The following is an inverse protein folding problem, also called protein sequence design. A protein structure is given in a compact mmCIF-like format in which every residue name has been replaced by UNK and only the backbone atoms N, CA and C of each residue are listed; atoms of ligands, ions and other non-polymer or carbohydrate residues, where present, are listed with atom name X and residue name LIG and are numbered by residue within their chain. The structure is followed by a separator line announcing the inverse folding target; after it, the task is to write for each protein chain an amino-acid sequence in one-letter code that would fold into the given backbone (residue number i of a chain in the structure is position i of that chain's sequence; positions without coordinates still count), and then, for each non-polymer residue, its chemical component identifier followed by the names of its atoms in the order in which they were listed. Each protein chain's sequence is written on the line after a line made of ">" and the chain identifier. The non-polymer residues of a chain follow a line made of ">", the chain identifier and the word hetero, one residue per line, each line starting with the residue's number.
data_IF_511148147542
#
_entry.id   IF_511148147542
#
_cell.length_a   1.000
_cell.length_b   1.000
_cell.length_c   1.000
_cell.angle_alpha   90.00
_cell.angle_beta   90.00
_cell.angle_gamma   90.00
#
_symmetry.space_group_name_H-M   'P 1'
#
loop_
_entity.id
_entity.type
_entity.pdbx_description
1 polymer ?
2 polymer ?
3 polymer ?
4 water ?
#
loop_
_entity_poly.entity_id
_entity_poly.type
_entity_poly.pdbx_seq_one_letter_code
_entity_poly.pdbx_strand_id
1 'polydeoxyribonucleotide' '(DG)(DC)(DA)(DA)(DA)(DA)(DC)(DG)(DT)(DC)(DG)(DT)(DG)(DA)(DG)(DA)(DC)(DA)(DG)(DT)(DT)(DT)(DC)(DG)' ?
2 'polydeoxyribonucleotide' '(DC)(DG)(DA)(DA)(DA)(DC)(DT)(DG)(DT)(DC)(DT)(DC)(DA)(DC)(DG)(DA)(DC)(DG)(DT)(DT)(DT)(DT)(DG)(DC)' ?
#
# COMPACT_ATOMS: atom_id res chain seq x y z
N UNK C 3 -24.46 -6.82 0.09
CA UNK C 3 -23.56 -7.28 1.19
C UNK C 3 -23.04 -6.08 1.94
N UNK C 4 -23.21 -6.07 3.26
CA UNK C 4 -22.75 -4.97 4.11
C UNK C 4 -21.40 -5.40 4.71
N UNK C 5 -20.37 -4.59 4.50
CA UNK C 5 -19.03 -4.90 5.02
C UNK C 5 -18.76 -4.26 6.38
N UNK C 6 -17.90 -4.90 7.16
CA UNK C 6 -17.49 -4.43 8.48
C UNK C 6 -16.57 -3.21 8.31
N UNK C 7 -16.84 -2.14 9.07
CA UNK C 7 -16.07 -0.90 9.02
C UNK C 7 -14.56 -1.02 9.28
N UNK C 8 -14.17 -1.97 10.11
CA UNK C 8 -12.74 -2.18 10.41
C UNK C 8 -12.06 -2.79 9.20
N UNK C 9 -12.77 -3.71 8.54
CA UNK C 9 -12.27 -4.37 7.35
C UNK C 9 -12.07 -3.30 6.28
N UNK C 10 -13.06 -2.42 6.16
CA UNK C 10 -13.04 -1.33 5.20
C UNK C 10 -11.95 -0.28 5.47
N UNK C 11 -11.70 0.01 6.74
CA UNK C 11 -10.67 0.99 7.09
C UNK C 11 -9.32 0.44 6.70
N UNK C 12 -9.03 -0.78 7.13
CA UNK C 12 -7.75 -1.39 6.83
C UNK C 12 -7.59 -1.50 5.32
N UNK C 13 -8.63 -2.02 4.67
CA UNK C 13 -8.58 -2.21 3.23
C UNK C 13 -8.41 -0.91 2.44
N UNK C 14 -9.02 0.17 2.89
CA UNK C 14 -8.86 1.41 2.18
C UNK C 14 -7.37 1.87 2.27
N UNK C 15 -6.72 1.62 3.40
CA UNK C 15 -5.32 2.02 3.53
C UNK C 15 -4.49 1.14 2.58
N UNK C 16 -4.81 -0.16 2.58
CA UNK C 16 -4.11 -1.09 1.72
C UNK C 16 -4.30 -0.76 0.21
N UNK C 17 -5.52 -0.40 -0.16
CA UNK C 17 -5.84 -0.04 -1.54
C UNK C 17 -5.11 1.27 -1.91
N UNK C 18 -5.11 2.24 -1.00
CA UNK C 18 -4.41 3.49 -1.26
C UNK C 18 -2.93 3.14 -1.50
N UNK C 19 -2.46 2.02 -0.94
CA UNK C 19 -1.08 1.63 -1.14
C UNK C 19 -0.80 0.80 -2.40
N UNK C 20 -1.26 -0.45 -2.39
CA UNK C 20 -1.05 -1.38 -3.50
C UNK C 20 -2.18 -1.53 -4.48
N UNK C 21 -3.25 -0.79 -4.25
CA UNK C 21 -4.43 -0.91 -5.08
C UNK C 21 -4.50 0.00 -6.29
N UNK C 22 -5.56 -0.20 -7.07
CA UNK C 22 -5.76 0.60 -8.26
C UNK C 22 -7.22 0.60 -8.65
N UNK C 23 -7.72 1.81 -8.92
CA UNK C 23 -9.12 2.00 -9.36
C UNK C 23 -8.97 2.49 -10.79
N UNK C 24 -9.39 1.63 -11.72
CA UNK C 24 -9.19 1.82 -13.16
C UNK C 24 -10.45 1.90 -14.03
N UNK C 25 -10.43 2.86 -14.96
CA UNK C 25 -11.52 3.04 -15.90
C UNK C 25 -10.84 3.02 -17.27
N UNK C 26 -11.35 2.20 -18.19
CA UNK C 26 -10.79 2.13 -19.55
C UNK C 26 -11.87 2.19 -20.63
N UNK C 27 -11.48 2.67 -21.82
CA UNK C 27 -12.35 2.76 -22.99
C UNK C 27 -11.67 1.81 -23.94
N UNK C 28 -12.29 0.65 -24.16
CA UNK C 28 -11.66 -0.35 -25.01
C UNK C 28 -12.25 -0.47 -26.41
N UNK C 29 -11.44 -0.18 -27.44
CA UNK C 29 -11.92 -0.28 -28.83
C UNK C 29 -12.46 -1.71 -28.98
N UNK C 30 -13.66 -1.83 -29.51
CA UNK C 30 -14.27 -3.14 -29.68
C UNK C 30 -15.44 -2.98 -30.64
N UNK C 31 -15.30 -3.55 -31.83
CA UNK C 31 -16.33 -3.44 -32.84
C UNK C 31 -17.71 -4.00 -32.54
N UNK C 32 -17.85 -4.85 -31.52
CA UNK C 32 -19.16 -5.45 -31.20
C UNK C 32 -20.13 -4.56 -30.42
N UNK C 33 -19.65 -3.44 -29.91
CA UNK C 33 -20.50 -2.51 -29.16
C UNK C 33 -21.03 -1.44 -30.13
N UNK C 34 -22.22 -0.91 -29.86
CA UNK C 34 -22.80 0.08 -30.75
C UNK C 34 -21.94 1.33 -30.88
N UNK C 35 -21.23 1.74 -29.83
CA UNK C 35 -20.37 2.91 -29.95
C UNK C 35 -18.92 2.50 -30.19
N UNK C 36 -18.74 1.23 -30.58
CA UNK C 36 -17.43 0.63 -30.89
C UNK C 36 -16.40 0.66 -29.77
N UNK C 37 -16.87 0.81 -28.54
CA UNK C 37 -15.97 0.82 -27.41
C UNK C 37 -16.67 0.31 -26.19
N UNK C 38 -15.94 -0.43 -25.38
CA UNK C 38 -16.52 -0.87 -24.14
C UNK C 38 -16.02 0.05 -23.02
N UNK C 39 -16.92 0.40 -22.10
CA UNK C 39 -16.57 1.19 -20.92
C UNK C 39 -16.26 0.12 -19.88
N UNK C 40 -14.98 -0.03 -19.56
CA UNK C 40 -14.53 -1.04 -18.61
C UNK C 40 -14.09 -0.38 -17.30
N UNK C 41 -14.47 -1.02 -16.20
CA UNK C 41 -14.12 -0.52 -14.88
C UNK C 41 -13.49 -1.67 -14.09
N UNK C 42 -12.45 -1.37 -13.33
CA UNK C 42 -11.80 -2.40 -12.54
C UNK C 42 -11.25 -1.85 -11.23
N UNK C 43 -11.48 -2.62 -10.18
CA UNK C 43 -10.93 -2.36 -8.86
C UNK C 43 -9.90 -3.48 -8.72
N UNK C 44 -8.66 -3.13 -8.45
CA UNK C 44 -7.69 -4.21 -8.30
C UNK C 44 -6.68 -3.95 -7.22
N UNK C 45 -6.07 -5.05 -6.75
CA UNK C 45 -5.03 -4.99 -5.73
C UNK C 45 -3.94 -5.95 -6.21
N UNK C 46 -2.74 -5.42 -6.37
CA UNK C 46 -1.61 -6.21 -6.87
C UNK C 46 -0.68 -6.58 -5.70
N UNK C 47 -0.15 -7.79 -5.71
CA UNK C 47 0.75 -8.23 -4.62
C UNK C 47 1.63 -9.33 -5.14
N UNK C 48 2.84 -9.43 -4.59
CA UNK C 48 3.80 -10.46 -5.00
C UNK C 48 3.08 -11.81 -4.84
N UNK C 49 3.29 -12.73 -5.77
CA UNK C 49 2.57 -14.02 -5.74
C UNK C 49 2.80 -14.85 -4.47
N UNK C 50 3.98 -14.76 -3.86
CA UNK C 50 4.21 -15.50 -2.64
C UNK C 50 3.30 -14.95 -1.54
N UNK C 51 2.59 -13.87 -1.84
CA UNK C 51 1.70 -13.25 -0.84
C UNK C 51 0.26 -13.26 -1.38
N UNK C 52 -0.02 -14.14 -2.35
CA UNK C 52 -1.36 -14.19 -2.93
C UNK C 52 -2.40 -14.63 -1.91
N UNK C 53 -1.93 -15.30 -0.86
CA UNK C 53 -2.86 -15.75 0.16
C UNK C 53 -3.65 -14.53 0.62
N UNK C 54 -2.99 -13.39 0.68
CA UNK C 54 -3.66 -12.16 1.10
C UNK C 54 -4.81 -11.82 0.13
N UNK C 55 -4.54 -11.94 -1.17
CA UNK C 55 -5.53 -11.69 -2.22
C UNK C 55 -6.61 -12.78 -2.22
N UNK C 56 -6.23 -14.03 -1.92
CA UNK C 56 -7.23 -15.10 -1.86
C UNK C 56 -8.22 -14.82 -0.72
N UNK C 57 -7.71 -14.29 0.39
CA UNK C 57 -8.56 -13.97 1.52
C UNK C 57 -9.54 -12.88 1.11
N UNK C 58 -9.07 -11.91 0.31
CA UNK C 58 -9.94 -10.85 -0.17
C UNK C 58 -11.14 -11.37 -0.94
N UNK C 59 -10.92 -12.37 -1.78
CA UNK C 59 -12.02 -12.94 -2.53
C UNK C 59 -13.11 -13.35 -1.52
N UNK C 60 -12.67 -14.08 -0.49
CA UNK C 60 -13.53 -14.58 0.58
C UNK C 60 -14.21 -13.44 1.37
N UNK C 61 -13.42 -12.47 1.82
CA UNK C 61 -13.94 -11.35 2.60
C UNK C 61 -14.86 -10.44 1.80
N UNK C 62 -14.53 -10.18 0.54
CA UNK C 62 -15.37 -9.29 -0.26
C UNK C 62 -16.54 -10.09 -0.84
N UNK C 63 -16.35 -11.42 -0.98
CA UNK C 63 -17.38 -12.33 -1.46
C UNK C 63 -17.62 -12.36 -2.96
N UNK C 64 -16.79 -11.63 -3.70
CA UNK C 64 -16.90 -11.55 -5.15
C UNK C 64 -15.48 -11.22 -5.69
N UNK C 65 -15.29 -11.42 -7.00
CA UNK C 65 -14.00 -11.16 -7.62
C UNK C 65 -13.16 -12.42 -7.66
N UNK C 66 -11.91 -12.27 -8.12
CA UNK C 66 -11.03 -13.43 -8.21
C UNK C 66 -9.59 -12.96 -8.28
N UNK C 67 -8.69 -13.93 -8.31
CA UNK C 67 -7.27 -13.62 -8.34
C UNK C 67 -6.65 -14.17 -9.61
N UNK C 68 -5.86 -13.35 -10.27
CA UNK C 68 -5.22 -13.82 -11.48
C UNK C 68 -3.74 -13.84 -11.19
N UNK C 69 -3.06 -14.83 -11.75
CA UNK C 69 -1.64 -14.94 -11.55
C UNK C 69 -0.96 -14.46 -12.81
N UNK C 70 0.13 -13.71 -12.66
CA UNK C 70 0.87 -13.22 -13.80
C UNK C 70 2.37 -13.31 -13.59
N UNK C 71 2.81 -14.47 -13.11
CA UNK C 71 4.22 -14.67 -12.88
C UNK C 71 4.65 -14.35 -11.48
N UNK C 72 5.44 -13.29 -11.32
CA UNK C 72 5.94 -12.91 -9.99
C UNK C 72 4.88 -12.19 -9.13
N UNK C 73 3.89 -11.57 -9.75
CA UNK C 73 2.86 -10.95 -8.92
C UNK C 73 1.47 -11.47 -9.31
N UNK C 74 0.50 -11.17 -8.46
CA UNK C 74 -0.88 -11.60 -8.70
C UNK C 74 -1.78 -10.43 -8.40
N UNK C 75 -3.02 -10.49 -8.89
CA UNK C 75 -3.95 -9.40 -8.63
C UNK C 75 -5.29 -9.91 -8.17
N UNK C 76 -5.90 -9.14 -7.27
CA UNK C 76 -7.27 -9.45 -6.90
C UNK C 76 -7.97 -8.53 -7.88
N UNK C 77 -8.96 -9.06 -8.60
CA UNK C 77 -9.69 -8.28 -9.59
C UNK C 77 -11.19 -8.33 -9.31
N UNK C 78 -11.81 -7.16 -9.39
CA UNK C 78 -13.27 -7.06 -9.22
C UNK C 78 -13.79 -6.12 -10.32
N UNK C 79 -14.52 -6.70 -11.27
CA UNK C 79 -15.11 -5.95 -12.38
C UNK C 79 -16.64 -5.93 -12.42
N UNK C 80 -17.31 -6.97 -11.93
CA UNK C 80 -18.78 -6.98 -11.95
C UNK C 80 -19.27 -5.65 -11.39
N UNK C 81 -19.95 -4.87 -12.24
CA UNK C 81 -20.41 -3.54 -11.86
C UNK C 81 -21.33 -3.47 -10.65
N UNK C 82 -22.25 -4.42 -10.52
CA UNK C 82 -23.17 -4.38 -9.38
C UNK C 82 -22.42 -4.48 -8.03
N UNK C 83 -21.63 -5.56 -7.83
CA UNK C 83 -20.87 -5.73 -6.58
C UNK C 83 -19.82 -4.62 -6.46
N UNK C 84 -19.32 -4.15 -7.59
CA UNK C 84 -18.29 -3.09 -7.60
C UNK C 84 -18.88 -1.81 -7.00
N UNK C 85 -20.07 -1.46 -7.46
CA UNK C 85 -20.75 -0.26 -6.97
C UNK C 85 -21.03 -0.44 -5.48
N UNK C 86 -21.56 -1.60 -5.10
CA UNK C 86 -21.85 -1.85 -3.69
C UNK C 86 -20.60 -1.72 -2.83
N UNK C 87 -19.51 -2.37 -3.27
CA UNK C 87 -18.24 -2.33 -2.56
C UNK C 87 -17.60 -0.93 -2.50
N UNK C 88 -17.46 -0.27 -3.65
CA UNK C 88 -16.82 1.04 -3.67
C UNK C 88 -17.57 2.10 -2.86
N UNK C 89 -18.91 1.99 -2.85
CA UNK C 89 -19.77 2.90 -2.09
C UNK C 89 -19.38 2.87 -0.60
N UNK C 90 -19.16 1.67 -0.08
CA UNK C 90 -18.81 1.51 1.34
C UNK C 90 -17.33 1.81 1.62
N UNK C 91 -16.48 1.63 0.60
CA UNK C 91 -15.07 1.85 0.80
C UNK C 91 -14.64 3.29 0.66
N UNK C 92 -15.23 4.02 -0.29
CA UNK C 92 -14.80 5.39 -0.55
C UNK C 92 -14.71 6.37 0.61
N UNK C 93 -15.59 6.24 1.64
CA UNK C 93 -15.49 7.20 2.76
C UNK C 93 -14.15 7.13 3.48
N UNK C 94 -13.46 6.00 3.32
CA UNK C 94 -12.22 5.81 4.01
C UNK C 94 -10.94 5.97 3.15
N UNK C 95 -11.12 6.16 1.84
CA UNK C 95 -9.98 6.36 0.93
C UNK C 95 -9.42 7.77 1.12
N UNK C 96 -8.11 7.94 0.95
CA UNK C 96 -7.51 9.27 1.10
C UNK C 96 -6.77 9.66 -0.16
N UNK C 97 -6.17 8.67 -0.81
CA UNK C 97 -5.44 8.91 -2.04
C UNK C 97 -6.30 8.60 -3.28
N UNK C 98 -7.15 7.57 -3.21
CA UNK C 98 -7.92 7.21 -4.40
C UNK C 98 -9.42 7.39 -4.27
N UNK C 99 -9.83 8.27 -3.37
CA UNK C 99 -11.27 8.52 -3.16
C UNK C 99 -11.87 9.20 -4.39
N UNK C 100 -11.17 10.16 -4.96
CA UNK C 100 -11.76 10.82 -6.14
C UNK C 100 -12.02 9.81 -7.27
N UNK C 101 -11.12 8.85 -7.45
CA UNK C 101 -11.28 7.82 -8.49
C UNK C 101 -12.51 6.97 -8.19
N UNK C 102 -12.63 6.55 -6.95
CA UNK C 102 -13.75 5.74 -6.51
C UNK C 102 -15.05 6.46 -6.83
N UNK C 103 -15.13 7.73 -6.44
CA UNK C 103 -16.33 8.53 -6.70
C UNK C 103 -16.64 8.71 -8.19
N UNK C 104 -15.60 8.80 -9.02
CA UNK C 104 -15.83 8.91 -10.45
C UNK C 104 -16.37 7.59 -11.02
N UNK C 105 -15.89 6.48 -10.49
CA UNK C 105 -16.32 5.17 -10.94
C UNK C 105 -17.77 4.96 -10.57
N UNK C 106 -18.14 5.31 -9.35
CA UNK C 106 -19.53 5.15 -8.92
C UNK C 106 -20.41 5.99 -9.84
N UNK C 107 -19.92 7.17 -10.21
CA UNK C 107 -20.66 8.08 -11.08
C UNK C 107 -20.90 7.43 -12.46
N UNK C 108 -19.83 6.87 -13.02
CA UNK C 108 -19.90 6.21 -14.31
C UNK C 108 -20.88 5.03 -14.30
N UNK C 109 -20.75 4.17 -13.28
CA UNK C 109 -21.61 3.00 -13.15
C UNK C 109 -23.09 3.40 -13.23
N UNK C 110 -23.48 4.29 -12.33
CA UNK C 110 -24.86 4.76 -12.28
C UNK C 110 -25.34 5.40 -13.58
N UNK C 111 -24.41 5.96 -14.35
CA UNK C 111 -24.75 6.63 -15.60
C UNK C 111 -24.67 5.72 -16.82
N UNK C 112 -24.23 4.48 -16.61
CA UNK C 112 -24.09 3.51 -17.70
C UNK C 112 -25.32 3.32 -18.60
N UNK C 113 -26.49 3.02 -18.01
CA UNK C 113 -27.70 2.82 -18.83
C UNK C 113 -27.95 4.00 -19.77
N UNK C 114 -27.84 5.20 -19.23
CA UNK C 114 -28.03 6.41 -20.02
C UNK C 114 -26.94 6.58 -21.08
N UNK C 115 -25.75 6.08 -20.79
CA UNK C 115 -24.64 6.18 -21.72
C UNK C 115 -24.85 5.28 -22.93
N UNK C 116 -25.60 4.20 -22.74
CA UNK C 116 -25.87 3.29 -23.84
C UNK C 116 -26.90 3.87 -24.82
N UNK C 117 -27.72 4.80 -24.34
CA UNK C 117 -28.77 5.41 -25.18
C UNK C 117 -28.33 6.58 -26.07
N UNK C 118 -27.40 7.40 -25.58
CA UNK C 118 -26.97 8.57 -26.33
C UNK C 118 -25.46 8.65 -26.57
N UNK C 119 -25.05 9.05 -27.78
CA UNK C 119 -23.62 9.16 -28.10
C UNK C 119 -22.99 10.31 -27.32
N UNK C 120 -23.74 11.40 -27.16
CA UNK C 120 -23.23 12.55 -26.42
C UNK C 120 -23.04 12.20 -24.95
N UNK C 121 -23.96 11.41 -24.40
CA UNK C 121 -23.84 11.03 -23.00
C UNK C 121 -22.62 10.11 -22.88
N UNK C 122 -22.59 9.09 -23.72
CA UNK C 122 -21.49 8.13 -23.75
C UNK C 122 -20.15 8.87 -23.76
N UNK C 123 -20.04 9.87 -24.62
CA UNK C 123 -18.81 10.64 -24.73
C UNK C 123 -18.58 11.41 -23.42
N UNK C 124 -19.68 11.86 -22.79
CA UNK C 124 -19.55 12.56 -21.51
C UNK C 124 -18.94 11.62 -20.48
N UNK C 125 -19.44 10.39 -20.47
CA UNK C 125 -18.97 9.39 -19.51
C UNK C 125 -17.50 9.10 -19.79
N UNK C 126 -17.14 9.06 -21.07
CA UNK C 126 -15.75 8.81 -21.42
C UNK C 126 -14.88 9.91 -20.82
N UNK C 127 -15.45 11.11 -20.71
CA UNK C 127 -14.76 12.27 -20.14
C UNK C 127 -14.36 12.06 -18.67
N UNK C 128 -15.19 11.31 -17.95
CA UNK C 128 -14.95 11.04 -16.54
C UNK C 128 -13.87 9.95 -16.44
N UNK C 129 -13.78 9.12 -17.48
CA UNK C 129 -12.73 8.10 -17.52
C UNK C 129 -11.42 8.87 -17.68
N UNK C 130 -11.42 9.91 -18.53
CA UNK C 130 -10.19 10.70 -18.69
C UNK C 130 -9.75 11.24 -17.32
N UNK C 131 -10.70 11.71 -16.51
CA UNK C 131 -10.37 12.27 -15.20
C UNK C 131 -9.76 11.23 -14.24
N UNK C 132 -10.29 10.01 -14.27
CA UNK C 132 -9.74 8.96 -13.42
C UNK C 132 -8.30 8.71 -13.81
N UNK C 133 -8.05 8.59 -15.11
CA UNK C 133 -6.69 8.31 -15.57
C UNK C 133 -5.75 9.45 -15.17
N UNK C 134 -6.23 10.69 -15.24
CA UNK C 134 -5.36 11.82 -14.89
C UNK C 134 -5.07 11.82 -13.38
N UNK C 135 -5.98 11.24 -12.59
CA UNK C 135 -5.78 11.17 -11.13
C UNK C 135 -4.78 10.03 -10.82
N UNK C 136 -4.76 8.98 -11.65
CA UNK C 136 -3.82 7.86 -11.47
C UNK C 136 -2.41 8.22 -11.98
N UNK C 137 -1.45 7.33 -11.76
CA UNK C 137 -0.11 7.55 -12.29
C UNK C 137 -0.11 6.88 -13.68
N UNK C 138 -0.95 7.41 -14.54
CA UNK C 138 -1.16 6.91 -15.89
C UNK C 138 0.07 7.12 -16.79
N UNK C 139 0.61 6.03 -17.33
CA UNK C 139 1.79 6.09 -18.21
C UNK C 139 1.65 5.43 -19.60
N UNK C 140 0.69 4.52 -19.81
CA UNK C 140 0.55 3.91 -21.13
C UNK C 140 -0.84 3.96 -21.73
N UNK C 141 -1.64 4.95 -21.35
CA UNK C 141 -2.98 5.08 -21.87
C UNK C 141 -2.98 5.47 -23.35
N UNK C 142 -3.97 4.96 -24.09
CA UNK C 142 -4.07 5.22 -25.52
C UNK C 142 -5.44 5.76 -25.89
N UNK C 143 -6.49 5.04 -25.48
CA UNK C 143 -7.82 5.48 -25.81
C UNK C 143 -8.43 6.42 -24.78
N UNK C 144 -8.85 7.58 -25.29
CA UNK C 144 -9.43 8.65 -24.50
C UNK C 144 -10.79 9.08 -25.07
N UNK C 145 -11.45 10.03 -24.41
CA UNK C 145 -12.73 10.51 -24.91
C UNK C 145 -12.53 11.12 -26.30
N UNK C 146 -11.37 11.74 -26.52
CA UNK C 146 -11.03 12.36 -27.81
C UNK C 146 -10.98 11.31 -28.92
N UNK C 147 -10.36 10.17 -28.64
CA UNK C 147 -10.28 9.11 -29.63
C UNK C 147 -11.69 8.60 -29.95
N UNK C 148 -12.57 8.55 -28.96
CA UNK C 148 -13.94 8.07 -29.17
C UNK C 148 -14.80 9.04 -29.99
N UNK C 149 -14.58 10.34 -29.78
CA UNK C 149 -15.34 11.36 -30.49
C UNK C 149 -15.06 11.25 -32.00
N UNK C 150 -13.79 11.11 -32.35
CA UNK C 150 -13.37 11.00 -33.74
C UNK C 150 -14.00 9.79 -34.44
N UNK C 151 -14.12 8.67 -33.73
CA UNK C 151 -14.70 7.45 -34.31
C UNK C 151 -16.22 7.61 -34.49
N UNK C 152 -16.87 8.29 -33.55
CA UNK C 152 -18.31 8.51 -33.65
C UNK C 152 -18.60 9.41 -34.84
N UNK C 153 -17.82 10.49 -34.95
CA UNK C 153 -18.00 11.41 -36.05
C UNK C 153 -17.84 10.67 -37.39
N UNK D 3 2.04 9.27 23.39
CA UNK D 3 0.75 9.63 22.74
C UNK D 3 -0.09 8.41 22.34
N UNK D 4 -1.39 8.53 22.52
CA UNK D 4 -2.33 7.45 22.21
C UNK D 4 -3.02 7.82 20.92
N UNK D 5 -2.99 6.93 19.94
CA UNK D 5 -3.62 7.19 18.63
C UNK D 5 -5.03 6.64 18.52
N UNK D 6 -5.86 7.32 17.75
CA UNK D 6 -7.24 6.90 17.51
C UNK D 6 -7.20 5.54 16.77
N UNK D 7 -8.14 4.66 17.07
CA UNK D 7 -8.18 3.34 16.48
C UNK D 7 -8.42 3.31 14.97
N UNK D 8 -9.31 4.16 14.48
CA UNK D 8 -9.61 4.18 13.07
C UNK D 8 -8.39 4.67 12.31
N UNK D 9 -7.65 5.60 12.91
CA UNK D 9 -6.43 6.11 12.30
C UNK D 9 -5.45 4.94 12.10
N UNK D 10 -5.28 4.15 13.16
CA UNK D 10 -4.36 3.00 13.13
C UNK D 10 -4.79 1.87 12.17
N UNK D 11 -6.09 1.65 12.04
CA UNK D 11 -6.60 0.60 11.16
C UNK D 11 -6.25 0.98 9.71
N UNK D 12 -6.56 2.21 9.32
CA UNK D 12 -6.26 2.69 7.98
C UNK D 12 -4.75 2.62 7.74
N UNK D 13 -3.98 3.20 8.65
CA UNK D 13 -2.52 3.25 8.52
C UNK D 13 -1.87 1.89 8.44
N UNK D 14 -2.39 0.92 9.19
CA UNK D 14 -1.83 -0.43 9.12
C UNK D 14 -2.00 -0.95 7.69
N UNK D 15 -3.14 -0.67 7.08
CA UNK D 15 -3.30 -1.17 5.73
C UNK D 15 -2.37 -0.41 4.81
N UNK D 16 -2.21 0.90 5.02
CA UNK D 16 -1.35 1.69 4.17
C UNK D 16 0.10 1.22 4.31
N UNK D 17 0.50 0.93 5.54
CA UNK D 17 1.85 0.43 5.82
C UNK D 17 2.06 -0.96 5.20
N UNK D 18 1.07 -1.85 5.33
CA UNK D 18 1.21 -3.19 4.72
C UNK D 18 1.41 -3.06 3.20
N UNK D 19 0.94 -1.94 2.64
CA UNK D 19 1.09 -1.66 1.22
C UNK D 19 2.39 -0.96 0.77
N UNK D 20 2.53 0.31 1.15
CA UNK D 20 3.66 1.13 0.76
C UNK D 20 4.74 1.30 1.84
N UNK D 21 4.54 0.69 3.00
CA UNK D 21 5.48 0.83 4.10
C UNK D 21 6.57 -0.21 4.21
N UNK D 22 7.49 0.03 5.13
CA UNK D 22 8.59 -0.89 5.36
C UNK D 22 9.00 -0.80 6.84
N UNK D 23 9.14 -1.95 7.48
CA UNK D 23 9.57 -2.03 8.88
C UNK D 23 10.98 -2.60 8.71
N UNK D 24 11.98 -1.77 9.02
CA UNK D 24 13.37 -2.14 8.77
C UNK D 24 14.27 -2.28 10.00
N UNK D 25 15.13 -3.30 9.94
CA UNK D 25 16.12 -3.54 11.00
C UNK D 25 17.45 -3.67 10.28
N UNK D 26 18.47 -2.95 10.75
CA UNK D 26 19.78 -3.00 10.11
C UNK D 26 20.96 -3.04 11.09
N UNK D 27 22.02 -3.75 10.68
CA UNK D 27 23.25 -3.83 11.48
C UNK D 27 24.20 -3.02 10.64
N UNK D 28 24.58 -1.84 11.12
CA UNK D 28 25.44 -0.99 10.31
C UNK D 28 26.89 -0.92 10.81
N UNK D 29 27.83 -1.46 10.03
CA UNK D 29 29.24 -1.42 10.45
C UNK D 29 29.61 0.05 10.69
N UNK D 30 30.20 0.31 11.86
CA UNK D 30 30.59 1.66 12.25
C UNK D 30 31.59 1.52 13.41
N UNK D 31 32.80 2.03 13.19
CA UNK D 31 33.87 1.91 14.18
C UNK D 31 33.65 2.51 15.58
N UNK D 32 32.94 3.64 15.67
CA UNK D 32 32.73 4.28 16.96
C UNK D 32 31.89 3.47 17.94
N UNK D 33 31.38 2.32 17.51
CA UNK D 33 30.58 1.50 18.42
C UNK D 33 31.42 0.43 19.06
N UNK D 34 31.10 0.08 20.31
CA UNK D 34 31.87 -0.94 21.00
C UNK D 34 31.99 -2.18 20.12
N UNK D 35 30.85 -2.78 19.78
CA UNK D 35 30.87 -3.99 18.95
C UNK D 35 30.95 -3.72 17.46
N UNK D 36 31.49 -2.55 17.11
CA UNK D 36 31.72 -2.13 15.72
C UNK D 36 30.52 -2.07 14.76
N UNK D 37 29.31 -2.13 15.29
CA UNK D 37 28.13 -2.05 14.45
C UNK D 37 27.03 -1.31 15.20
N UNK D 38 26.21 -0.57 14.47
CA UNK D 38 25.08 0.11 15.10
C UNK D 38 23.85 -0.74 14.81
N UNK D 39 22.96 -0.87 15.79
CA UNK D 39 21.71 -1.59 15.57
C UNK D 39 20.71 -0.47 15.22
N UNK D 40 20.34 -0.40 13.96
CA UNK D 40 19.43 0.63 13.45
C UNK D 40 18.05 0.08 13.09
N UNK D 41 17.01 0.76 13.58
CA UNK D 41 15.63 0.37 13.34
C UNK D 41 14.90 1.52 12.64
N UNK D 42 14.10 1.22 11.61
CA UNK D 42 13.38 2.30 10.92
C UNK D 42 12.00 1.89 10.48
N UNK D 43 11.04 2.78 10.72
CA UNK D 43 9.69 2.59 10.21
C UNK D 43 9.61 3.61 9.07
N UNK D 44 9.21 3.18 7.89
CA UNK D 44 9.12 4.16 6.82
C UNK D 44 7.94 3.91 5.91
N UNK D 45 7.54 4.97 5.23
CA UNK D 45 6.49 4.86 4.24
C UNK D 45 6.99 5.64 3.04
N UNK D 46 7.00 4.97 1.89
CA UNK D 46 7.48 5.58 0.65
C UNK D 46 6.30 5.98 -0.27
N UNK D 47 6.43 7.15 -0.88
CA UNK D 47 5.41 7.62 -1.80
C UNK D 47 6.01 8.58 -2.82
N UNK D 48 5.47 8.58 -4.02
CA UNK D 48 5.89 9.48 -5.10
C UNK D 48 5.84 10.91 -4.54
N UNK D 49 6.87 11.71 -4.82
CA UNK D 49 6.96 13.08 -4.28
C UNK D 49 5.73 13.94 -4.59
N UNK D 50 5.05 13.69 -5.71
CA UNK D 50 3.86 14.50 -5.95
C UNK D 50 2.83 14.29 -4.83
N UNK D 51 2.96 13.17 -4.10
CA UNK D 51 2.02 12.88 -3.02
C UNK D 51 2.69 13.12 -1.67
N UNK D 52 3.72 13.96 -1.66
CA UNK D 52 4.44 14.27 -0.42
C UNK D 52 3.54 14.81 0.68
N UNK D 53 2.46 15.49 0.32
CA UNK D 53 1.53 16.05 1.30
C UNK D 53 1.00 14.96 2.25
N UNK D 54 0.73 13.77 1.72
CA UNK D 54 0.23 12.70 2.54
C UNK D 54 1.29 12.32 3.59
N UNK D 55 2.56 12.26 3.20
CA UNK D 55 3.63 11.94 4.16
C UNK D 55 3.79 13.05 5.18
N UNK D 56 3.71 14.30 4.72
CA UNK D 56 3.84 15.45 5.63
C UNK D 56 2.71 15.40 6.65
N UNK D 57 1.52 15.03 6.20
CA UNK D 57 0.36 14.93 7.07
C UNK D 57 0.61 13.87 8.14
N UNK D 58 1.29 12.78 7.78
CA UNK D 58 1.60 11.69 8.72
C UNK D 58 2.53 12.22 9.79
N UNK D 59 3.45 13.09 9.41
CA UNK D 59 4.37 13.64 10.40
C UNK D 59 3.56 14.29 11.53
N UNK D 60 2.53 15.03 11.14
CA UNK D 60 1.66 15.73 12.08
C UNK D 60 0.76 14.78 12.89
N UNK D 61 0.23 13.77 12.24
CA UNK D 61 -0.68 12.79 12.87
C UNK D 61 0.05 11.82 13.79
N UNK D 62 1.22 11.34 13.37
CA UNK D 62 1.99 10.46 14.23
C UNK D 62 2.68 11.36 15.30
N UNK D 63 3.01 12.59 14.90
CA UNK D 63 3.61 13.54 15.83
C UNK D 63 5.12 13.52 16.04
N UNK D 64 5.80 12.66 15.32
CA UNK D 64 7.25 12.54 15.45
C UNK D 64 7.67 12.06 14.07
N UNK D 65 8.97 12.01 13.81
CA UNK D 65 9.45 11.56 12.51
C UNK D 65 9.55 12.71 11.53
N UNK D 66 9.97 12.42 10.31
CA UNK D 66 10.08 13.49 9.32
C UNK D 66 10.01 12.90 7.92
N UNK D 67 10.02 13.79 6.93
CA UNK D 67 9.95 13.37 5.54
C UNK D 67 11.23 13.75 4.82
N UNK D 68 11.78 12.81 4.06
CA UNK D 68 12.97 13.13 3.31
C UNK D 68 12.68 12.97 1.82
N UNK D 69 13.46 13.66 1.02
CA UNK D 69 13.31 13.64 -0.42
C UNK D 69 14.44 12.87 -1.10
N UNK D 70 14.11 12.11 -2.14
CA UNK D 70 15.12 11.40 -2.89
C UNK D 70 14.76 11.34 -4.37
N UNK D 71 14.33 12.47 -4.92
CA UNK D 71 14.01 12.55 -6.36
C UNK D 71 12.56 12.38 -6.74
N UNK D 72 12.25 11.29 -7.43
CA UNK D 72 10.87 11.06 -7.81
C UNK D 72 10.02 10.59 -6.62
N UNK D 73 10.65 10.13 -5.55
CA UNK D 73 9.89 9.70 -4.40
C UNK D 73 10.42 10.30 -3.08
N UNK D 74 9.56 10.26 -2.09
CA UNK D 74 9.87 10.78 -0.77
C UNK D 74 9.53 9.68 0.21
N UNK D 75 10.01 9.81 1.44
CA UNK D 75 9.74 8.82 2.48
C UNK D 75 9.40 9.49 3.81
N UNK D 76 8.41 8.95 4.50
CA UNK D 76 8.15 9.40 5.86
C UNK D 76 9.13 8.47 6.63
N UNK D 77 9.92 9.01 7.58
CA UNK D 77 10.89 8.23 8.34
C UNK D 77 10.71 8.36 9.87
N UNK D 78 10.74 7.22 10.58
CA UNK D 78 10.65 7.26 12.03
C UNK D 78 11.70 6.29 12.59
N UNK D 79 12.71 6.85 13.25
CA UNK D 79 13.80 6.06 13.84
C UNK D 79 14.03 6.30 15.33
N UNK D 80 13.40 7.30 15.92
CA UNK D 80 13.58 7.53 17.36
C UNK D 80 13.01 6.31 18.06
N UNK D 81 13.86 5.59 18.79
CA UNK D 81 13.49 4.35 19.45
C UNK D 81 12.31 4.38 20.40
N UNK D 82 12.23 5.40 21.24
CA UNK D 82 11.10 5.43 22.16
C UNK D 82 9.76 5.70 21.44
N UNK D 83 9.70 6.76 20.61
CA UNK D 83 8.44 7.03 19.91
C UNK D 83 8.08 5.88 18.96
N UNK D 84 9.09 5.26 18.37
CA UNK D 84 8.88 4.15 17.46
C UNK D 84 8.23 2.98 18.21
N UNK D 85 8.75 2.69 19.40
CA UNK D 85 8.21 1.64 20.23
C UNK D 85 6.76 1.93 20.59
N UNK D 86 6.48 3.15 21.02
CA UNK D 86 5.10 3.50 21.35
C UNK D 86 4.20 3.33 20.10
N UNK D 87 4.67 3.82 18.96
CA UNK D 87 3.92 3.76 17.70
C UNK D 87 3.58 2.36 17.23
N UNK D 88 4.62 1.54 17.07
CA UNK D 88 4.44 0.17 16.62
C UNK D 88 3.61 -0.67 17.59
N UNK D 89 3.68 -0.36 18.88
CA UNK D 89 2.92 -1.11 19.86
C UNK D 89 1.44 -0.93 19.54
N UNK D 90 1.05 0.28 19.18
CA UNK D 90 -0.33 0.54 18.86
C UNK D 90 -0.72 0.13 17.45
N UNK D 91 0.24 0.05 16.55
CA UNK D 91 -0.10 -0.29 15.16
C UNK D 91 -0.15 -1.80 14.88
N UNK D 92 0.77 -2.55 15.48
CA UNK D 92 0.90 -3.98 15.23
C UNK D 92 -0.35 -4.83 15.32
N UNK D 93 -1.27 -4.49 16.24
CA UNK D 93 -2.45 -5.36 16.27
C UNK D 93 -3.21 -5.40 14.95
N UNK D 94 -3.12 -4.33 14.18
CA UNK D 94 -3.88 -4.23 12.91
C UNK D 94 -3.13 -4.58 11.64
N UNK D 95 -1.82 -4.82 11.77
CA UNK D 95 -1.00 -5.19 10.63
C UNK D 95 -1.29 -6.62 10.22
N UNK D 96 -1.18 -6.91 8.92
CA UNK D 96 -1.41 -8.26 8.41
C UNK D 96 -0.23 -8.83 7.63
N UNK D 97 0.53 -8.00 6.93
CA UNK D 97 1.68 -8.54 6.20
C UNK D 97 2.97 -8.27 6.93
N UNK D 98 2.98 -7.22 7.75
CA UNK D 98 4.20 -6.85 8.44
C UNK D 98 4.13 -6.90 9.97
N UNK D 99 3.14 -7.63 10.52
CA UNK D 99 2.99 -7.71 11.96
C UNK D 99 4.20 -8.41 12.62
N UNK D 100 4.72 -9.45 12.00
CA UNK D 100 5.86 -10.13 12.57
C UNK D 100 7.06 -9.21 12.65
N UNK D 101 7.32 -8.49 11.55
CA UNK D 101 8.45 -7.57 11.52
C UNK D 101 8.32 -6.55 12.65
N UNK D 102 7.12 -6.03 12.82
CA UNK D 102 6.86 -5.04 13.85
C UNK D 102 7.11 -5.58 15.27
N UNK D 103 6.64 -6.79 15.53
CA UNK D 103 6.84 -7.38 16.85
C UNK D 103 8.29 -7.72 17.11
N UNK D 104 9.02 -8.04 16.05
CA UNK D 104 10.45 -8.32 16.19
C UNK D 104 11.17 -6.99 16.49
N UNK D 105 10.77 -5.90 15.82
CA UNK D 105 11.41 -4.61 16.08
C UNK D 105 11.16 -4.22 17.55
N UNK D 106 9.95 -4.44 18.03
CA UNK D 106 9.61 -4.11 19.40
C UNK D 106 10.50 -4.88 20.37
N UNK D 107 10.70 -6.17 20.08
CA UNK D 107 11.52 -7.07 20.88
C UNK D 107 12.98 -6.60 20.91
N UNK D 108 13.49 -6.19 19.75
CA UNK D 108 14.86 -5.73 19.64
C UNK D 108 15.06 -4.50 20.51
N UNK D 109 14.15 -3.53 20.38
CA UNK D 109 14.21 -2.30 21.17
C UNK D 109 14.24 -2.59 22.68
N UNK D 110 13.35 -3.48 23.12
CA UNK D 110 13.27 -3.85 24.53
C UNK D 110 14.59 -4.47 25.00
N UNK D 111 15.24 -5.24 24.13
CA UNK D 111 16.48 -5.89 24.49
C UNK D 111 17.76 -5.10 24.18
N UNK D 112 17.63 -3.90 23.61
CA UNK D 112 18.82 -3.10 23.28
C UNK D 112 19.77 -2.89 24.46
N UNK D 113 19.21 -2.55 25.65
CA UNK D 113 20.05 -2.33 26.84
C UNK D 113 20.98 -3.51 27.13
N UNK D 114 20.40 -4.71 27.20
CA UNK D 114 21.21 -5.89 27.47
C UNK D 114 22.09 -6.29 26.29
N UNK D 115 21.68 -5.96 25.07
CA UNK D 115 22.49 -6.30 23.92
C UNK D 115 23.80 -5.53 24.00
N UNK D 116 23.73 -4.36 24.62
CA UNK D 116 24.88 -3.48 24.79
C UNK D 116 25.92 -4.01 25.79
N UNK D 117 25.47 -4.78 26.77
CA UNK D 117 26.35 -5.29 27.81
C UNK D 117 27.04 -6.62 27.54
N UNK D 118 26.57 -7.35 26.54
CA UNK D 118 27.14 -8.66 26.24
C UNK D 118 27.23 -8.95 24.74
N UNK D 119 28.40 -9.39 24.25
CA UNK D 119 28.58 -9.70 22.82
C UNK D 119 27.60 -10.79 22.39
N UNK D 120 27.40 -11.76 23.27
CA UNK D 120 26.50 -12.85 22.98
C UNK D 120 25.04 -12.40 22.91
N UNK D 121 24.69 -11.38 23.68
CA UNK D 121 23.33 -10.88 23.67
C UNK D 121 23.19 -10.08 22.38
N UNK D 122 24.26 -9.38 22.01
CA UNK D 122 24.33 -8.56 20.82
C UNK D 122 24.02 -9.45 19.62
N UNK D 123 24.67 -10.63 19.60
CA UNK D 123 24.49 -11.59 18.52
C UNK D 123 23.07 -12.10 18.45
N UNK D 124 22.51 -12.48 19.58
CA UNK D 124 21.16 -12.99 19.63
C UNK D 124 20.20 -11.93 19.09
N UNK D 125 20.40 -10.66 19.43
CA UNK D 125 19.53 -9.62 18.91
C UNK D 125 19.78 -9.42 17.41
N UNK D 126 21.04 -9.55 16.99
CA UNK D 126 21.36 -9.43 15.58
C UNK D 126 20.67 -10.56 14.79
N UNK D 127 20.35 -11.66 15.47
CA UNK D 127 19.68 -12.80 14.82
C UNK D 127 18.22 -12.43 14.59
N UNK D 128 17.69 -11.54 15.43
CA UNK D 128 16.32 -11.12 15.28
C UNK D 128 16.23 -10.18 14.08
N UNK D 129 17.34 -9.53 13.75
CA UNK D 129 17.44 -8.61 12.62
C UNK D 129 17.49 -9.45 11.34
N UNK D 130 18.01 -10.67 11.45
CA UNK D 130 18.11 -11.58 10.30
C UNK D 130 16.69 -11.97 9.96
N UNK D 131 15.94 -12.29 11.00
CA UNK D 131 14.57 -12.71 10.85
C UNK D 131 13.69 -11.65 10.17
N UNK D 132 13.90 -10.37 10.49
CA UNK D 132 13.10 -9.30 9.86
C UNK D 132 13.41 -9.24 8.39
N UNK D 133 14.70 -9.17 8.07
CA UNK D 133 15.09 -9.14 6.66
C UNK D 133 14.50 -10.34 5.89
N UNK D 134 14.44 -11.52 6.53
CA UNK D 134 13.89 -12.68 5.84
C UNK D 134 12.39 -12.49 5.56
N UNK D 135 11.70 -11.85 6.50
CA UNK D 135 10.27 -11.59 6.34
C UNK D 135 10.00 -10.55 5.24
N UNK D 136 10.90 -9.58 5.05
CA UNK D 136 10.68 -8.56 4.02
C UNK D 136 11.10 -9.15 2.67
N UNK D 137 11.06 -8.35 1.61
CA UNK D 137 11.51 -8.79 0.28
C UNK D 137 12.95 -8.26 0.16
N UNK D 138 13.82 -8.81 0.99
CA UNK D 138 15.21 -8.40 1.02
C UNK D 138 15.98 -8.89 -0.20
N UNK D 139 16.73 -8.00 -0.83
CA UNK D 139 17.54 -8.39 -1.98
C UNK D 139 18.89 -7.67 -2.14
N UNK D 140 19.22 -6.75 -1.23
CA UNK D 140 20.53 -6.08 -1.28
C UNK D 140 21.22 -6.02 0.09
N UNK D 141 20.83 -6.91 1.01
CA UNK D 141 21.40 -6.92 2.34
C UNK D 141 22.86 -7.37 2.28
N UNK D 142 23.72 -6.72 3.06
CA UNK D 142 25.15 -7.04 3.11
C UNK D 142 25.62 -7.48 4.50
N UNK D 143 25.19 -6.75 5.55
CA UNK D 143 25.59 -7.09 6.92
C UNK D 143 24.56 -7.88 7.71
N UNK D 144 24.94 -9.06 8.16
CA UNK D 144 24.07 -9.96 8.89
C UNK D 144 24.67 -10.35 10.25
N UNK D 145 23.95 -11.16 11.04
CA UNK D 145 24.49 -11.55 12.35
C UNK D 145 25.73 -12.44 12.18
N UNK D 146 25.92 -12.94 10.97
CA UNK D 146 27.07 -13.79 10.65
C UNK D 146 28.28 -12.87 10.50
N UNK D 147 28.03 -11.67 9.97
CA UNK D 147 29.10 -10.69 9.78
C UNK D 147 29.61 -10.25 11.15
N UNK D 148 28.68 -9.94 12.04
CA UNK D 148 29.02 -9.49 13.37
C UNK D 148 29.75 -10.58 14.14
N UNK D 149 29.29 -11.82 13.99
CA UNK D 149 29.89 -12.96 14.66
C UNK D 149 31.37 -13.06 14.29
N UNK D 150 31.70 -12.79 13.04
CA UNK D 150 33.09 -12.84 12.58
C UNK D 150 33.92 -11.70 13.19
N UNK D 151 33.36 -10.50 13.22
CA UNK D 151 34.05 -9.34 13.77
C UNK D 151 34.29 -9.50 15.28
N UNK D 152 33.28 -10.01 15.99
CA UNK D 152 33.41 -10.23 17.43
C UNK D 152 34.52 -11.24 17.76
N UNK D 153 35.40 -11.51 16.79
CA UNK D 153 36.53 -12.42 17.00
C UNK D 153 37.84 -11.71 16.60
#
# INVERSE_FOLDING_TARGET
>C
MNTKYNKEFLLYLAGFVDGDGSIIAQIKPNQSYKFKHQLSLTFQVTEKTQRRWFLDKLVDEIGVGYVRDRGSVSDYILSEIKPLHNFLTQLQPFLKLKQKQANLVLKIIEQLPSAKESPDKFLEVCTWVDQIAALNDSKTRKTTSETVRAVLDSLSEKKKSSP
>D
MNTKYNKEFLLYLAGFVDGDGSIIAQIKPNQSYKFKHQLSLTFQVTEKTQRRWFLDKLVDEIGVGYVRDRGSVSDYILSEIKPLHNFLTQLQPFLKLKQKQANLVLKIIEQLPSAKESPDKFLEVCTWVDQIAALNDSKTRKTTSETVRAVLDSLSEKKKSSP
#
